data_IF_594263860404
#
_entry.id   IF_594263860404
#
_cell.length_a   1.000
_cell.length_b   1.000
_cell.length_c   1.000
_cell.angle_alpha   90.00
_cell.angle_beta   90.00
_cell.angle_gamma   90.00
#
_symmetry.space_group_name_H-M   'P 1'
#
loop_
_entity.id
_entity.type
_entity.pdbx_description
1 polymer ?
#
# COMPACT_ATOMS: atom_id res chain seq x y z
N UNK A 1 -11.08 12.24 -11.00
CA UNK A 1 -10.35 12.45 -9.93
C UNK A 1 -10.80 12.57 -8.91
N UNK A 2 -11.26 11.00 -8.36
CA UNK A 2 -11.69 10.11 -7.13
C UNK A 2 -10.30 9.90 -6.51
N UNK A 3 -9.98 11.09 -5.34
CA UNK A 3 -8.90 11.09 -4.16
C UNK A 3 -9.91 10.09 -3.14
N UNK A 4 -9.86 8.94 -2.65
CA UNK A 4 -9.94 8.61 -1.34
C UNK A 4 -8.74 7.36 -1.28
N UNK A 5 -7.94 7.77 -0.04
CA UNK A 5 -7.10 7.12 0.83
C UNK A 5 -7.56 6.41 1.66
N UNK A 6 -7.58 5.41 1.46
CA UNK A 6 -8.53 4.19 2.01
C UNK A 6 -7.07 3.27 3.12
N UNK A 7 -6.94 3.42 4.29
CA UNK A 7 -5.85 2.93 4.60
C UNK A 7 -6.35 2.16 5.73
N UNK A 8 -5.70 0.67 5.21
CA UNK A 8 -5.71 -0.70 5.83
C UNK A 8 -4.96 -0.80 6.86
N UNK A 9 -5.22 -0.82 7.87
CA UNK A 9 -3.99 -1.02 9.08
C UNK A 9 -3.49 -3.14 9.61
N UNK A 10 -2.21 -3.62 9.45
CA UNK A 10 -2.02 -4.25 9.55
C UNK A 10 -1.11 -4.37 10.44
N UNK A 11 -0.07 -6.01 10.42
CA UNK A 11 1.09 -5.74 10.83
C UNK A 11 2.01 -5.50 9.50
N UNK A 12 3.86 -5.15 9.76
CA UNK A 12 4.68 -5.29 8.41
C UNK A 12 4.37 -6.75 7.68
N UNK A 13 3.88 -7.88 7.92
CA UNK A 13 3.80 -8.98 7.08
C UNK A 13 2.62 -9.01 6.25
N UNK A 14 1.64 -8.03 6.80
CA UNK A 14 -0.01 -8.05 6.60
C UNK A 14 0.32 -7.71 5.24
N UNK A 15 1.28 -6.55 5.01
CA UNK A 15 1.43 -4.98 3.97
C UNK A 15 2.50 -6.25 2.90
N UNK A 16 3.35 -6.77 3.55
CA UNK A 16 3.66 -7.57 2.44
C UNK A 16 3.08 -8.78 1.86
N UNK A 17 2.23 -9.54 2.42
CA UNK A 17 1.26 -10.31 1.86
C UNK A 17 0.27 -9.93 1.17
N UNK A 18 -0.20 -8.62 1.38
CA UNK A 18 -0.57 -7.58 0.28
C UNK A 18 -0.04 -7.40 -0.75
N UNK A 19 1.12 -6.91 -0.87
CA UNK A 19 2.04 -6.58 -1.94
C UNK A 19 2.08 -7.73 -3.02
N UNK A 20 2.46 -8.71 -2.45
CA UNK A 20 2.53 -9.76 -3.12
C UNK A 20 1.36 -10.47 -4.12
N UNK A 21 -0.20 -10.06 -3.46
CA UNK A 21 -1.06 -10.29 -3.82
C UNK A 21 -1.43 -9.53 -4.88
N UNK A 22 -1.68 -7.96 -4.35
CA UNK A 22 -2.25 -6.85 -5.17
C UNK A 22 -2.10 -7.35 -7.08
N UNK A 23 -1.30 -7.42 -7.93
CA UNK A 23 -1.70 -7.47 -9.14
C UNK A 23 -2.25 -8.89 -9.35
N UNK A 24 -2.43 -10.06 -8.49
CA UNK A 24 -3.35 -10.81 -9.12
C UNK A 24 -5.09 -10.52 -9.06
N UNK A 25 -5.16 -9.12 -8.38
CA UNK A 25 -6.68 -8.77 -7.29
C UNK A 25 -6.73 -7.65 -8.73
N UNK A 26 -5.48 -7.18 -9.83
CA UNK A 26 -5.75 -5.79 -10.96
C UNK A 26 -5.33 -4.65 -10.18
N UNK A 27 -5.03 -4.91 -9.07
CA UNK A 27 -3.83 -3.72 -8.48
C UNK A 27 -2.61 -3.47 -8.67
N UNK A 28 -1.86 -2.46 -9.26
CA UNK A 28 -0.95 -1.73 -9.47
C UNK A 28 -0.26 -0.96 -8.64
N UNK A 29 0.94 -1.87 -8.07
CA UNK A 29 1.63 -0.90 -7.64
C UNK A 29 2.64 0.17 -7.88
N UNK A 30 2.16 1.15 -6.95
CA UNK A 30 2.71 2.67 -6.91
C UNK A 30 4.08 2.97 -6.37
N UNK A 31 5.06 3.41 -6.64
CA UNK A 31 6.35 3.70 -5.90
C UNK A 31 6.66 2.47 -5.44
N UNK A 32 6.90 1.12 -6.31
CA UNK A 32 7.66 0.25 -5.87
C UNK A 32 9.21 0.12 -5.99
N UNK A 33 9.50 1.14 -6.29
CA UNK A 33 10.99 1.46 -6.27
C UNK A 33 11.50 1.92 -4.62
N UNK A 34 10.85 3.15 -4.02
CA UNK A 34 10.51 3.34 -2.66
C UNK A 34 9.91 2.36 -1.63
N UNK A 35 9.51 1.01 -1.97
CA UNK A 35 8.76 0.26 -1.11
C UNK A 35 9.87 -0.22 -0.02
N UNK A 36 9.72 -0.15 1.31
CA UNK A 36 8.33 0.16 2.20
C UNK A 36 7.71 1.28 2.37
N UNK A 37 9.02 2.43 2.11
CA UNK A 37 9.24 3.94 2.94
C UNK A 37 8.72 5.06 1.85
N UNK A 38 7.83 4.95 0.98
CA UNK A 38 7.70 5.78 -0.20
C UNK A 38 6.91 7.39 0.54
N UNK A 39 6.43 7.04 1.54
CA UNK A 39 5.64 8.08 2.45
C UNK A 39 6.61 8.61 3.35
N UNK A 40 8.11 8.09 3.57
CA UNK A 40 9.10 7.95 4.59
C UNK A 40 9.83 7.21 5.84
N UNK A 41 11.03 7.07 6.00
CA UNK A 41 11.61 6.00 6.53
C UNK A 41 11.16 5.83 7.66
N UNK A 42 9.81 6.29 8.19
CA UNK A 42 9.10 5.85 9.16
C UNK A 42 8.15 5.53 9.57
N UNK A 43 7.40 5.29 8.14
CA UNK A 43 5.83 5.22 7.61
C UNK A 43 6.07 3.83 6.71
N UNK A 44 5.91 2.76 7.30
CA UNK A 44 5.78 1.30 6.52
C UNK A 44 4.85 1.61 5.45
N UNK A 45 4.47 1.26 4.62
CA UNK A 45 3.54 1.19 3.63
C UNK A 45 3.33 0.76 1.84
N UNK A 46 2.56 0.49 1.67
CA UNK A 46 2.47 -0.04 -0.21
C UNK A 46 1.37 1.10 -0.32
N UNK A 47 1.24 1.22 -1.77
CA UNK A 47 0.89 2.31 -2.27
C UNK A 47 0.16 1.98 -3.75
N UNK A 48 -1.06 1.35 -3.81
CA UNK A 48 -1.84 1.00 -5.32
C UNK A 48 -2.51 1.38 -5.76
N UNK A 49 -2.43 1.69 -7.31
CA UNK A 49 -3.66 2.20 -7.95
C UNK A 49 -4.85 0.50 -8.68
N UNK A 50 -5.63 1.05 -8.92
CA UNK A 50 -6.84 0.16 -10.44
C UNK A 50 -7.07 0.48 -11.36
N UNK A 51 -7.62 0.12 -12.12
CA UNK A 51 -7.80 0.58 -13.63
C UNK A 51 -8.91 1.50 -13.35
N UNK A 52 -9.54 1.60 -12.74
CA UNK A 52 -10.73 3.03 -12.34
C UNK A 52 -9.97 3.96 -11.92
N UNK A 53 -8.89 3.76 -11.64
CA UNK A 53 -7.65 5.18 -11.28
C UNK A 53 -8.17 5.44 -9.32
N UNK A 54 -8.64 4.58 -9.00
CA UNK A 54 -8.75 4.68 -7.30
C UNK A 54 -7.48 4.16 -6.84
N UNK A 55 -6.77 4.91 -6.00
CA UNK A 55 -5.71 4.90 -5.07
C UNK A 55 -6.21 4.24 -3.77
N UNK A 56 -4.92 3.43 -3.22
CA UNK A 56 -5.15 2.81 -1.73
C UNK A 56 -3.54 2.83 -0.73
N UNK A 57 -3.61 3.26 -0.04
CA UNK A 57 -2.46 3.19 0.50
C UNK A 57 -2.60 2.14 2.40
N UNK A 58 -1.72 0.96 1.77
CA UNK A 58 -1.88 0.18 2.96
C UNK A 58 -0.81 0.34 4.34
N UNK A 59 -0.90 0.20 5.55
CA UNK A 59 0.22 0.97 6.41
C UNK A 59 0.57 -0.05 7.58
N UNK A 60 1.55 -0.48 7.15
CA UNK A 60 1.66 -1.39 8.82
C UNK A 60 1.73 -0.20 10.23
N UNK A 61 0.59 -0.94 11.35
CA UNK A 61 0.66 -0.16 11.97
C UNK A 61 2.17 -0.53 13.19
N UNK A 62 2.49 0.95 13.73
CA UNK A 62 3.79 0.71 14.68
C UNK A 62 3.28 -0.03 16.01
N UNK A 63 3.92 -1.28 16.22
CA UNK A 63 4.00 -2.32 17.30
C UNK A 63 4.15 -1.46 18.52
N UNK A 64 2.97 -1.07 19.50
CA UNK A 64 2.93 -0.39 20.88
C UNK A 64 3.86 -0.95 21.41
#
# INVERSE_FOLDING_TARGET
MATGVHHIGGTAADVDRIVGQASAHGWRALYADRYPYAGGRDHHAAYFENDEGFTVEVVAAAAL
#
